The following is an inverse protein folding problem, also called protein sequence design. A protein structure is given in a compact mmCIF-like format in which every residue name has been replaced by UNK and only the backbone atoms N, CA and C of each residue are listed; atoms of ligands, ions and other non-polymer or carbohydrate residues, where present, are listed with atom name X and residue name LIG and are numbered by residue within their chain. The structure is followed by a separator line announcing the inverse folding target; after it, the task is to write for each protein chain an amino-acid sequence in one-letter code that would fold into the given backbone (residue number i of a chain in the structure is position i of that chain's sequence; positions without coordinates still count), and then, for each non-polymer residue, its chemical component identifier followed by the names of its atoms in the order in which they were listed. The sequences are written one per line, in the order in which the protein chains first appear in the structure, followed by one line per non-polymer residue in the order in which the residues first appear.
data_IF_499194080877
#
_entry.id   IF_499194080877
#
_cell.length_a   1.000
_cell.length_b   1.000
_cell.length_c   1.000
_cell.angle_alpha   90.00
_cell.angle_beta   90.00
_cell.angle_gamma   90.00
#
_symmetry.space_group_name_H-M   'P 1'
#
loop_
_entity.id
_entity.type
_entity.pdbx_description
1 polymer ?
#
# COMPACT_ATOMS: atom_id res chain seq x y z
N UNK A 1 -5.64 -14.16 -10.33
CA UNK A 1 -5.94 -12.88 -10.22
C UNK A 1 -4.98 -13.09 -9.07
N UNK A 2 -4.14 -12.65 -8.83
CA UNK A 2 -3.26 -12.09 -7.70
C UNK A 2 -3.63 -10.20 -7.27
N UNK A 3 -4.16 -10.08 -6.54
CA UNK A 3 -4.41 -8.58 -5.99
C UNK A 3 -3.58 -8.28 -4.51
N UNK A 4 -2.90 -6.99 -4.73
CA UNK A 4 -2.04 -6.84 -3.78
C UNK A 4 -2.29 -5.87 -2.40
N UNK A 5 -2.37 -5.19 -1.64
CA UNK A 5 -2.04 -4.25 -0.97
C UNK A 5 -0.74 -3.68 0.17
N UNK A 6 -1.02 -2.28 -0.19
CA UNK A 6 0.17 -2.08 0.12
C UNK A 6 0.14 -0.57 1.35
N UNK A 7 0.48 -0.75 2.15
CA UNK A 7 -0.11 0.82 2.82
C UNK A 7 1.59 1.38 3.98
N UNK A 8 1.32 2.86 4.26
CA UNK A 8 2.36 3.13 4.99
C UNK A 8 1.82 3.95 6.01
N UNK A 9 2.11 4.18 7.25
CA UNK A 9 1.69 5.13 8.15
C UNK A 9 1.97 6.67 8.50
N UNK A 10 3.45 6.82 7.65
CA UNK A 10 3.74 7.99 7.66
C UNK A 10 4.44 8.65 6.71
N UNK A 11 4.84 10.18 6.49
CA UNK A 11 5.67 9.85 5.35
C UNK A 11 7.19 9.56 4.88
N UNK A 12 7.77 9.53 5.99
CA UNK A 12 8.61 9.07 5.92
C UNK A 12 9.32 7.43 5.77
N UNK A 13 7.97 6.83 5.43
CA UNK A 13 8.00 5.26 5.56
C UNK A 13 7.55 5.12 3.77
N UNK A 14 8.48 3.97 3.32
CA UNK A 14 8.96 4.11 1.71
C UNK A 14 7.47 2.79 1.40
N UNK A 15 6.61 3.50 0.49
CA UNK A 15 5.56 2.38 0.29
C UNK A 15 6.04 1.91 -0.85
N UNK A 16 7.55 1.91 -1.82
CA UNK A 16 7.93 1.34 -2.77
C UNK A 16 8.46 -0.16 -2.49
N UNK A 17 8.74 -0.16 -1.58
CA UNK A 17 9.54 -1.16 -0.70
C UNK A 17 8.66 -2.30 -0.77
N UNK A 18 7.15 -1.93 -0.29
CA UNK A 18 5.86 -3.03 -0.26
C UNK A 18 5.73 -2.70 -1.61
N UNK A 19 5.32 -2.28 -3.12
CA UNK A 19 4.86 -2.30 -4.18
C UNK A 19 5.76 -3.21 -5.04
N UNK A 20 7.23 -2.88 -4.62
CA UNK A 20 7.96 -4.09 -5.64
C UNK A 20 8.05 -5.14 -5.38
N UNK A 21 7.86 -5.69 -3.73
CA UNK A 21 7.46 -7.19 -3.67
C UNK A 21 5.98 -7.73 -3.81
N UNK A 22 4.92 -7.00 -3.96
CA UNK A 22 3.66 -7.33 -4.47
C UNK A 22 3.97 -7.46 -6.29
N UNK A 23 4.65 -6.67 -6.75
CA UNK A 23 5.28 -7.00 -8.06
C UNK A 23 5.83 -8.30 -8.33
N UNK A 24 6.87 -8.52 -7.81
CA UNK A 24 7.83 -9.79 -8.07
C UNK A 24 7.02 -10.80 -7.28
N UNK A 25 5.73 -10.74 -6.83
CA UNK A 25 4.72 -11.53 -6.43
C UNK A 25 3.83 -11.68 -7.58
N UNK A 26 3.71 -11.75 -8.83
CA UNK A 26 2.59 -11.48 -10.00
C UNK A 26 1.26 -10.79 -9.57
N UNK A 27 1.53 -9.42 -8.44
CA UNK A 27 -0.37 -8.96 -7.99
C UNK A 27 -0.47 -8.19 -9.42
N UNK A 28 -1.17 -8.43 -10.30
CA UNK A 28 -1.94 -7.63 -11.36
C UNK A 28 -2.57 -6.50 -11.24
N UNK A 29 -3.26 -6.27 -9.83
CA UNK A 29 -3.55 -5.21 -9.39
C UNK A 29 -3.19 -5.02 -8.19
N UNK A 30 -2.74 -4.00 -7.61
CA UNK A 30 -2.43 -2.96 -6.39
C UNK A 30 -2.92 -2.20 -6.03
N UNK A 31 -3.68 -1.82 -4.53
CA UNK A 31 -4.13 -1.19 -3.94
C UNK A 31 -2.92 -0.51 -3.01
N UNK A 32 -3.00 0.68 -2.49
CA UNK A 32 -2.06 1.24 -2.05
C UNK A 32 -2.91 2.46 -1.15
N UNK A 33 -2.18 2.76 -0.02
CA UNK A 33 -2.69 3.75 0.98
C UNK A 33 -1.83 4.34 1.87
N UNK A 34 -2.16 5.84 2.15
CA UNK A 34 -0.98 6.40 3.46
C UNK A 34 -1.65 6.89 4.75
N UNK A 35 -1.59 5.74 5.58
CA UNK A 35 -2.70 6.29 6.54
C UNK A 35 -2.22 5.35 7.50
N UNK A 36 -2.60 6.00 9.04
CA UNK A 36 -1.99 5.26 10.25
C UNK A 36 -2.75 3.95 10.40
N UNK A 37 -2.60 2.92 10.90
CA UNK A 37 -3.13 1.36 11.73
C UNK A 37 -4.63 1.94 12.01
N UNK A 38 -4.59 2.98 12.72
CA UNK A 38 -5.92 3.41 13.85
C UNK A 38 -7.32 3.98 13.21
N UNK A 39 -6.58 4.33 12.10
CA UNK A 39 -7.82 4.73 11.10
C UNK A 39 -8.15 3.65 10.55
N UNK A 40 -10.06 4.11 10.00
CA UNK A 40 -10.85 2.83 9.76
C UNK A 40 -11.10 3.70 8.59
N UNK A 41 -10.64 4.87 8.20
CA UNK A 41 -11.54 5.53 7.03
C UNK A 41 -9.84 5.46 6.44
N UNK A 42 -9.99 4.83 5.01
CA UNK A 42 -8.97 5.32 3.51
C UNK A 42 -9.54 6.79 3.52
N UNK A 43 -9.41 7.87 3.98
CA UNK A 43 -9.51 8.99 3.63
C UNK A 43 -8.28 9.45 2.62
N UNK A 44 -8.56 9.81 1.68
CA UNK A 44 -8.11 9.74 0.26
C UNK A 44 -6.94 11.39 0.42
N UNK A 45 -5.73 11.00 0.91
CA UNK A 45 -4.25 11.91 0.41
C UNK A 45 -3.34 11.11 0.06
N UNK A 46 -3.70 10.80 -0.94
CA UNK A 46 -2.50 10.58 -1.86
C UNK A 46 -1.64 11.82 -2.20
#
# INVERSE_FOLDING_TARGET
MKVGFARVSTKEQDLNVQLSKLDAQGCEKIFQGKQSGASIRNEEKL
#
